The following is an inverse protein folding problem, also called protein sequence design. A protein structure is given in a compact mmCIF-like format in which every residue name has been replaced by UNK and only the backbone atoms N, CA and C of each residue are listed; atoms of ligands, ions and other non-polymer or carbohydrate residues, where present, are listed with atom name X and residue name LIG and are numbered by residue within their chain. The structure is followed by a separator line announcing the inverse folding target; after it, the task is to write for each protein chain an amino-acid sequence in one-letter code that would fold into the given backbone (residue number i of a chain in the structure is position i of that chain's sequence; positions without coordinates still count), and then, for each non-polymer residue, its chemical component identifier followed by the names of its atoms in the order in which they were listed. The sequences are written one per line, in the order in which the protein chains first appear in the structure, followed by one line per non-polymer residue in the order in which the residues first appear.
data_IF_755865772271
#
_entry.id   IF_755865772271
#
_cell.length_a   1.000
_cell.length_b   1.000
_cell.length_c   1.000
_cell.angle_alpha   90.00
_cell.angle_beta   90.00
_cell.angle_gamma   90.00
#
_symmetry.space_group_name_H-M   'P 1'
#
loop_
_entity.id
_entity.type
_entity.pdbx_description
1 polymer ?
#
# COMPACT_ATOMS: atom_id res chain seq x y z
N UNK A 1 -7.47 1.91 -4.81
CA UNK A 1 -8.33 1.23 -5.58
C UNK A 1 -9.30 1.10 -4.69
N UNK A 2 -10.53 1.29 -5.17
CA UNK A 2 -11.53 1.60 -4.30
C UNK A 2 -12.76 1.17 -4.78
N UNK A 3 -13.58 0.43 -3.75
CA UNK A 3 -14.91 -0.22 -3.42
C UNK A 3 -14.53 -1.71 -4.60
N UNK A 4 -13.48 -1.89 -4.21
CA UNK A 4 -13.14 -3.75 -4.58
C UNK A 4 -13.78 -4.74 -4.17
N UNK A 5 -14.25 -5.65 -4.40
CA UNK A 5 -14.39 -6.77 -3.84
C UNK A 5 -13.84 -8.06 -3.69
N UNK A 6 -12.65 -7.78 -5.06
CA UNK A 6 -11.43 -8.91 -4.76
C UNK A 6 -10.05 -8.40 -5.77
N UNK A 7 -9.02 -8.42 -5.51
CA UNK A 7 -7.63 -8.35 -6.44
C UNK A 7 -6.79 -9.90 -5.96
N UNK A 8 -5.92 -9.30 -6.77
CA UNK A 8 -5.20 -10.41 -6.36
C UNK A 8 -3.60 -9.26 -6.37
N UNK A 9 -3.05 -10.31 -5.43
CA UNK A 9 -1.71 -10.09 -4.66
C UNK A 9 -0.42 -10.53 -4.85
N UNK A 10 0.73 -9.97 -5.82
CA UNK A 10 2.05 -11.16 -6.22
C UNK A 10 2.94 -10.20 -5.21
N UNK A 11 3.91 -11.07 -4.12
CA UNK A 11 4.86 -10.28 -3.53
C UNK A 11 5.92 -11.44 -3.48
N UNK A 12 7.26 -10.94 -3.95
CA UNK A 12 8.45 -11.89 -4.16
C UNK A 12 9.17 -11.91 -3.30
N UNK A 13 9.20 -11.35 -1.60
CA UNK A 13 9.77 -11.35 -1.03
C UNK A 13 8.73 -12.02 -0.09
N UNK A 14 9.12 -12.74 1.54
CA UNK A 14 8.52 -12.63 2.60
C UNK A 14 8.00 -11.37 2.49
N UNK A 15 6.49 -11.82 3.32
CA UNK A 15 5.83 -10.93 4.37
C UNK A 15 5.33 -11.61 5.30
N UNK A 16 4.61 -9.68 6.41
CA UNK A 16 4.01 -10.11 6.88
C UNK A 16 2.54 -9.48 6.99
N UNK A 17 1.09 -9.82 7.51
CA UNK A 17 0.02 -9.38 7.90
C UNK A 17 -0.13 -8.94 8.97
N UNK A 18 -0.36 -7.76 9.47
CA UNK A 18 -1.66 -7.29 10.95
C UNK A 18 -2.39 -6.94 10.43
N UNK A 19 -3.57 -7.29 11.50
CA UNK A 19 -4.92 -6.64 11.50
C UNK A 19 -4.93 -6.25 13.13
N UNK A 20 -4.35 -6.26 13.69
CA UNK A 20 -4.06 -5.48 14.65
C UNK A 20 -4.37 -3.76 14.69
N UNK A 21 -5.50 -3.13 14.80
CA UNK A 21 -6.14 -1.61 14.39
C UNK A 21 -4.99 -0.55 15.15
N UNK A 22 -4.54 -1.11 16.63
CA UNK A 22 -3.41 -0.68 17.08
C UNK A 22 -1.34 0.02 17.10
N UNK A 23 -1.48 -1.47 15.93
CA UNK A 23 -0.17 -1.71 15.73
C UNK A 23 0.49 -1.48 16.91
N UNK A 24 0.01 -1.90 18.39
CA UNK A 24 0.96 -1.56 19.61
C UNK A 24 1.81 -3.16 20.29
N UNK A 25 1.23 -4.41 19.16
CA UNK A 25 2.14 -5.66 19.27
C UNK A 25 2.19 -5.31 17.57
N UNK A 26 3.82 -5.22 18.15
CA UNK A 26 4.96 -5.68 16.66
C UNK A 26 4.52 -6.92 16.43
N UNK A 27 4.18 -7.90 16.38
CA UNK A 27 4.22 -9.17 16.07
C UNK A 27 2.54 -9.39 14.85
N UNK A 28 3.22 -9.99 13.91
CA UNK A 28 2.68 -10.14 13.24
C UNK A 28 0.87 -11.35 13.19
N UNK A 29 -0.34 -10.70 12.84
CA UNK A 29 -1.09 -11.91 12.90
C UNK A 29 -0.88 -12.67 12.17
N UNK A 30 0.02 -13.14 10.82
CA UNK A 30 0.29 -13.53 10.05
C UNK A 30 1.80 -13.85 9.51
N UNK A 31 2.69 -14.61 8.81
CA UNK A 31 3.67 -14.28 8.49
C UNK A 31 3.55 -15.70 6.86
N UNK A 32 3.55 -14.89 5.99
CA UNK A 32 4.41 -15.53 4.89
C UNK A 32 5.60 -16.04 4.24
N UNK A 33 6.61 -17.18 3.77
CA UNK A 33 7.73 -17.02 3.67
C UNK A 33 7.41 -16.33 2.32
N UNK A 34 8.61 -16.57 1.67
CA UNK A 34 8.22 -16.05 -0.07
C UNK A 34 7.32 -16.97 -0.79
N UNK A 35 6.37 -16.63 -1.48
CA UNK A 35 5.79 -17.39 -2.56
C UNK A 35 5.42 -16.74 -3.88
N UNK A 36 6.18 -17.31 -4.95
CA UNK A 36 5.98 -17.09 -6.33
C UNK A 36 4.88 -17.18 -6.94
N UNK A 37 3.65 -17.44 -6.37
CA UNK A 37 2.42 -17.28 -6.84
C UNK A 37 1.46 -16.42 -6.49
N UNK A 38 0.66 -15.35 -7.38
CA UNK A 38 -0.45 -14.77 -7.15
C UNK A 38 -1.18 -15.29 -6.05
N UNK A 39 -1.44 -14.44 -5.06
CA UNK A 39 -2.63 -14.62 -3.95
C UNK A 39 -3.51 -13.88 -4.05
N UNK A 40 -5.03 -14.62 -4.24
CA UNK A 40 -6.02 -13.88 -3.97
C UNK A 40 -6.45 -13.02 -2.62
N UNK A 41 -7.12 -11.66 -2.46
CA UNK A 41 -7.58 -10.95 -1.93
C UNK A 41 -9.18 -10.66 -2.25
N UNK A 42 -10.12 -11.13 -1.10
CA UNK A 42 -11.65 -11.24 -1.08
C UNK A 42 -12.42 -10.60 -0.17
N UNK A 43 -13.41 -10.15 -0.27
CA UNK A 43 -13.99 -9.60 0.77
C UNK A 43 -15.16 -10.76 1.19
N UNK A 44 -15.13 -11.50 1.61
CA UNK A 44 -16.27 -12.85 1.86
C UNK A 44 -16.68 -12.74 3.31
N UNK A 45 -18.48 -13.07 3.34
CA UNK A 45 -19.24 -12.38 4.38
C UNK A 45 -18.82 -11.11 5.47
N UNK A 46 -17.99 -10.15 4.76
CA UNK A 46 -17.81 -9.03 5.52
C UNK A 46 -16.44 -9.02 6.45
N UNK A 47 -15.87 -9.99 5.39
CA UNK A 47 -14.39 -10.31 6.44
C UNK A 47 -13.05 -10.15 5.01
N UNK A 48 -12.36 -9.46 5.38
CA UNK A 48 -11.12 -10.05 4.43
C UNK A 48 -10.42 -11.10 4.56
N UNK A 49 -10.55 -11.84 2.96
CA UNK A 49 -9.72 -12.89 3.20
C UNK A 49 -8.54 -13.16 1.72
N UNK A 50 -7.27 -13.37 2.44
CA UNK A 50 -5.92 -13.32 2.30
C UNK A 50 -5.37 -14.41 2.32
N UNK A 51 -5.63 -15.21 0.50
CA UNK A 51 -4.95 -16.83 0.48
C UNK A 51 -6.23 -17.59 0.97
N UNK A 52 -7.13 -17.10 1.28
CA UNK A 52 -8.27 -18.37 1.61
C UNK A 52 -8.25 -17.90 3.82
N UNK A 53 -7.13 -17.34 4.14
CA UNK A 53 -7.15 -16.95 5.39
C UNK A 53 -8.00 -15.89 5.62
N UNK A 54 -9.08 -15.86 6.82
CA UNK A 54 -10.06 -14.78 6.75
C UNK A 54 -8.81 -13.62 8.30
N UNK A 55 -9.59 -12.22 7.82
CA UNK A 55 -9.26 -11.55 9.19
C UNK A 55 -10.50 -10.68 9.66
N UNK A 56 -10.25 -10.76 10.89
CA UNK A 56 -11.86 -10.55 11.27
C UNK A 56 -11.84 -8.80 11.63
N UNK A 57 -10.60 -8.11 12.11
CA UNK A 57 -10.99 -6.26 11.52
C UNK A 57 -11.36 -6.23 10.46
N UNK A 58 -11.45 -4.45 10.57
CA UNK A 58 -11.88 -3.99 9.46
C UNK A 58 -10.95 -3.36 8.55
N UNK A 59 -9.69 -3.66 9.18
CA UNK A 59 -8.13 -2.96 8.61
C UNK A 59 -7.39 -4.02 8.45
N UNK A 60 -6.75 -4.47 7.52
CA UNK A 60 -5.51 -5.37 7.16
C UNK A 60 -4.58 -3.98 6.61
N UNK A 61 -3.20 -4.67 7.27
CA UNK A 61 -1.82 -4.07 6.38
C UNK A 61 -0.84 -5.13 6.33
N UNK A 62 -0.27 -5.04 5.24
CA UNK A 62 0.41 -6.01 4.61
C UNK A 62 1.76 -5.44 4.13
N UNK A 63 2.74 -6.47 4.82
CA UNK A 63 3.99 -6.12 5.00
C UNK A 63 5.00 -6.45 4.34
N UNK A 64 5.39 -5.99 3.15
CA UNK A 64 6.56 -6.92 2.20
C UNK A 64 7.59 -6.70 3.36
N UNK A 65 9.01 -7.97 3.47
CA UNK A 65 9.79 -7.73 3.12
C UNK A 65 10.64 -6.82 2.45
N UNK A 66 11.98 -6.14 2.51
CA UNK A 66 12.85 -6.03 1.70
C UNK A 66 12.80 -6.52 0.01
N UNK A 67 12.81 -5.91 -0.75
CA UNK A 67 12.84 -4.77 -1.56
C UNK A 67 11.43 -4.02 -1.46
N UNK A 68 10.59 -4.30 -0.33
CA UNK A 68 8.99 -3.69 -0.15
C UNK A 68 8.46 -3.41 -1.41
N UNK A 69 8.53 -4.05 -2.26
CA UNK A 69 8.06 -4.34 -3.57
C UNK A 69 6.33 -5.45 -3.53
N UNK A 70 5.76 -5.11 -4.10
CA UNK A 70 4.11 -5.76 -4.46
C UNK A 70 3.86 -5.36 -5.93
N UNK A 71 3.04 -6.32 -6.53
CA UNK A 71 2.21 -6.34 -7.28
C UNK A 71 0.59 -6.47 -6.87
N UNK A 72 -0.11 -5.32 -7.62
CA UNK A 72 -1.85 -5.15 -7.00
C UNK A 72 -2.43 -5.56 -8.36
N UNK A 73 -3.10 -6.72 -8.73
CA UNK A 73 -3.33 -7.02 -9.80
C UNK A 73 -2.72 -6.67 -11.30
N UNK A 74 -1.36 -7.12 -11.62
CA UNK A 74 -0.42 -6.91 -12.21
C UNK A 74 0.65 -5.60 -12.20
N UNK A 75 0.11 -4.51 -11.77
CA UNK A 75 0.45 -2.92 -11.03
C UNK A 75 1.55 -3.40 -10.09
N UNK A 76 2.49 -2.74 -10.57
CA UNK A 76 4.09 -2.46 -9.42
C UNK A 76 3.65 -1.59 -8.06
N UNK A 77 3.96 -1.68 -7.08
CA UNK A 77 3.88 -0.40 -5.79
C UNK A 77 4.82 -0.93 -5.11
N UNK A 78 5.03 -0.35 -4.21
CA UNK A 78 6.41 0.08 -3.17
C UNK A 78 5.42 0.31 -1.59
N UNK A 79 6.46 -0.43 -0.69
CA UNK A 79 6.13 0.02 0.81
C UNK A 79 4.96 -0.98 0.77
N UNK A 80 3.95 -0.48 1.64
CA UNK A 80 3.09 -1.78 2.08
C UNK A 80 1.64 -1.63 1.67
N UNK A 81 0.52 -2.34 2.06
CA UNK A 81 -0.71 -2.48 1.71
C UNK A 81 -1.82 -2.48 2.70
N UNK A 82 -2.72 -1.26 2.47
CA UNK A 82 -3.36 -1.47 4.02
C UNK A 82 -4.81 -1.53 2.90
N UNK A 83 -5.60 -2.27 3.33
CA UNK A 83 -6.88 -3.04 3.17
C UNK A 83 -8.34 -2.34 4.32
N UNK A 84 -9.21 -1.52 3.63
CA UNK A 84 -9.93 -1.33 4.77
C UNK A 84 -11.66 -1.54 4.16
N UNK A 85 -12.11 -2.34 5.14
CA UNK A 85 -13.42 -2.51 4.43
C UNK A 85 -14.27 -1.23 4.30
N UNK A 86 -14.96 -1.06 3.44
CA UNK A 86 -15.97 0.23 3.14
C UNK A 86 -17.01 0.21 4.06
N UNK A 87 -17.81 1.57 4.55
CA UNK A 87 -19.03 1.35 5.70
C UNK A 87 -20.26 0.41 5.00
N UNK A 88 -20.24 0.32 3.56
CA UNK A 88 -21.62 -1.00 3.42
C UNK A 88 -20.84 -1.94 3.55
N UNK A 89 -20.01 -2.74 3.80
CA UNK A 89 -19.77 -3.95 4.21
C UNK A 89 -19.60 -4.64 2.81
N UNK A 90 -19.68 -4.30 1.88
CA UNK A 90 -19.77 -5.23 0.54
C UNK A 90 -18.59 -4.78 -0.60
N UNK A 91 -17.71 -4.11 0.08
CA UNK A 91 -16.48 -3.96 -0.45
C UNK A 91 -15.46 -3.15 0.06
N UNK A 92 -13.62 -3.27 0.13
CA UNK A 92 -12.96 -2.29 0.33
C UNK A 92 -12.27 -1.51 0.04
N UNK A 93 -11.35 -0.70 0.20
CA UNK A 93 -10.53 0.29 -0.43
C UNK A 93 -8.73 -0.57 -0.25
N UNK A 94 -8.28 -0.68 -1.40
CA UNK A 94 -6.85 -0.44 -1.27
C UNK A 94 -5.78 0.23 -1.65
N UNK A 95 -5.15 0.39 -0.05
CA UNK A 95 -4.09 1.47 -0.32
C UNK A 95 -2.96 1.51 0.04
N UNK A 96 -2.30 2.05 -0.74
CA UNK A 96 -0.75 1.86 -1.34
C UNK A 96 0.38 3.16 -0.05
N UNK A 97 0.51 2.35 1.36
CA UNK A 97 1.26 3.10 2.11
C UNK A 97 2.62 3.23 1.73
N UNK A 98 3.09 4.04 1.27
CA UNK A 98 4.83 4.37 0.58
C UNK A 98 5.14 5.23 1.00
N UNK A 99 6.49 5.06 1.61
CA UNK A 99 7.52 6.30 1.82
C UNK A 99 8.11 7.17 1.13
N UNK A 100 8.07 8.59 1.45
CA UNK A 100 7.91 9.64 0.99
C UNK A 100 9.14 9.85 -0.09
N UNK A 101 10.16 9.09 0.17
CA UNK A 101 11.23 9.38 -0.69
C UNK A 101 10.87 8.16 -1.78
N UNK A 102 10.37 7.13 -1.94
CA UNK A 102 10.13 6.17 -2.49
C UNK A 102 8.95 6.48 -3.49
N UNK A 103 8.24 7.45 -2.77
CA UNK A 103 7.15 8.21 -3.66
C UNK A 103 7.52 9.20 -4.82
N UNK A 104 8.45 10.41 -4.01
CA UNK A 104 8.81 10.76 -4.71
C UNK A 104 9.96 10.73 -6.17
N UNK A 105 10.51 9.41 -5.73
CA UNK A 105 11.18 8.80 -6.89
C UNK A 105 10.19 8.40 -8.40
N UNK A 106 9.12 8.16 -7.59
CA UNK A 106 7.93 7.69 -8.58
C UNK A 106 7.67 9.40 -9.59
N UNK A 107 7.39 10.04 -8.46
CA UNK A 107 6.47 11.21 -9.30
C UNK A 107 8.00 11.97 -10.27
N UNK A 108 8.94 12.27 -9.83
CA UNK A 108 9.84 13.05 -10.59
C UNK A 108 10.03 12.15 -11.65
N UNK A 109 10.19 10.76 -11.77
CA UNK A 109 10.36 9.99 -12.87
C UNK A 109 9.33 9.91 -13.89
N UNK A 110 7.73 10.50 -13.29
CA UNK A 110 6.87 10.39 -13.91
C UNK A 110 6.71 11.92 -14.86
N UNK A 111 6.93 12.64 -14.59
CA UNK A 111 6.90 14.23 -14.61
C UNK A 111 7.77 14.29 -15.55
N UNK A 112 9.17 14.31 -14.93
CA UNK A 112 10.88 14.66 -15.93
C UNK A 112 11.00 13.45 -16.78
N UNK A 113 11.40 13.58 -17.81
CA UNK A 113 12.16 12.84 -18.76
C UNK A 113 13.91 13.04 -18.04
N UNK A 114 14.43 11.23 -17.89
CA UNK A 114 15.54 11.60 -17.04
C UNK A 114 17.05 11.80 -17.78
N UNK A 115 16.65 12.01 -18.90
CA UNK A 115 18.12 13.06 -19.76
C UNK A 115 18.03 14.58 -19.51
N UNK A 116 16.87 15.33 -18.59
CA UNK A 116 17.01 16.28 -18.30
C UNK A 116 17.97 16.66 -16.98
N UNK A 117 18.77 17.98 -17.34
CA UNK A 117 19.88 18.50 -16.23
C UNK A 117 19.75 17.62 -14.87
N UNK A 118 20.76 17.26 -14.08
CA UNK A 118 20.28 16.82 -12.88
C UNK A 118 19.84 17.85 -11.56
N UNK A 119 20.06 18.99 -12.25
CA UNK A 119 19.94 19.91 -11.11
C UNK A 119 18.40 20.54 -11.50
N UNK A 120 17.69 20.38 -12.41
CA UNK A 120 16.71 20.32 -12.60
C UNK A 120 15.45 19.09 -11.88
N UNK A 121 16.13 18.05 -12.07
CA UNK A 121 15.48 16.36 -11.09
C UNK A 121 15.45 17.06 -9.55
N UNK A 122 16.68 17.80 -9.30
CA UNK A 122 16.55 17.78 -7.83
C UNK A 122 15.67 19.26 -7.42
N UNK A 123 15.56 20.35 -8.38
CA UNK A 123 14.70 21.19 -8.05
C UNK A 123 13.57 20.71 -8.12
N UNK A 124 12.71 19.78 -9.23
CA UNK A 124 11.52 18.78 -8.97
C UNK A 124 11.26 18.42 -7.67
N UNK A 125 12.22 17.68 -7.74
CA UNK A 125 12.27 16.78 -6.01
C UNK A 125 11.74 17.81 -4.79
N UNK A 126 12.59 18.71 -4.96
CA UNK A 126 12.41 19.53 -3.44
C UNK A 126 10.91 20.00 -3.80
N UNK A 127 10.20 20.56 -5.10
CA UNK A 127 8.86 21.27 -5.40
C UNK A 127 7.79 20.07 -4.74
N UNK A 128 7.75 18.82 -5.42
CA UNK A 128 6.98 17.31 -5.67
C UNK A 128 7.13 17.11 -3.50
N UNK A 129 8.02 17.20 -2.88
CA UNK A 129 7.67 17.25 -1.89
C UNK A 129 7.76 17.96 -0.91
N UNK A 130 7.69 19.55 -1.13
CA UNK A 130 7.20 20.56 -0.76
C UNK A 130 5.54 20.56 -0.50
N UNK A 131 5.38 20.20 -2.06
CA UNK A 131 3.48 20.05 -2.28
C UNK A 131 3.45 18.51 -1.49
N UNK A 132 3.76 17.70 -1.61
CA UNK A 132 3.38 16.59 -0.75
C UNK A 132 3.27 16.82 0.76
N UNK A 133 3.82 17.57 1.67
CA UNK A 133 4.01 17.79 2.78
C UNK A 133 2.75 18.65 3.24
N UNK A 134 2.53 19.43 2.62
CA UNK A 134 1.89 20.43 2.26
C UNK A 134 0.50 19.96 1.91
N UNK A 135 0.71 19.45 0.87
CA UNK A 135 -1.13 18.31 0.72
C UNK A 135 -1.29 17.63 2.25
N UNK A 136 -0.27 16.88 2.84
CA UNK A 136 -0.60 15.97 4.26
C UNK A 136 -1.02 16.82 4.96
N UNK A 137 0.07 17.86 5.54
CA UNK A 137 -0.39 18.89 6.82
C UNK A 137 -1.93 19.48 6.43
N UNK A 138 -2.59 19.86 5.40
CA UNK A 138 -3.75 20.39 5.06
C UNK A 138 -4.80 19.97 5.17
N UNK A 139 -4.69 18.73 4.54
CA UNK A 139 -5.99 17.64 4.01
C UNK A 139 -5.51 16.19 4.61
N UNK A 140 -4.17 15.49 4.88
CA UNK A 140 -4.14 14.56 5.26
C UNK A 140 -4.89 14.13 6.69
N UNK A 141 -5.18 15.28 7.78
CA UNK A 141 -5.40 15.23 8.99
C UNK A 141 -6.65 14.47 9.27
N UNK A 142 -7.35 15.21 8.74
CA UNK A 142 -8.73 14.55 8.95
C UNK A 142 -9.31 13.34 7.37
N UNK A 143 -8.47 13.04 6.95
CA UNK A 143 -8.77 11.73 5.98
C UNK A 143 -9.08 10.78 6.53
N UNK A 144 -10.66 10.21 7.04
CA UNK A 144 -10.69 8.88 7.52
C UNK A 144 -10.42 8.38 6.48
N UNK A 145 -9.83 7.47 5.84
CA UNK A 145 -9.95 5.83 4.42
C UNK A 145 -10.89 5.41 5.42
#
# INVERSE_FOLDING_TARGET
MDNVEACTLKIESSFSITDDPNLQTQLPTARFDQIDAPISIRLINGEITIGGRPFMNHEVIIFPDEPYIFKLNGNGYRGKLKLIINPDGGSFDAINLVPPEAYLAGVVGAEMPSYWEPEALKAQAIAARTYCFYIKKRFGGNRKW
#
